data_IF_222335369992
#
_entry.id   IF_222335369992
#
_cell.length_a   1.000
_cell.length_b   1.000
_cell.length_c   1.000
_cell.angle_alpha   90.00
_cell.angle_beta   90.00
_cell.angle_gamma   90.00
#
_symmetry.space_group_name_H-M   'P 1'
#
loop_
_entity.id
_entity.type
_entity.pdbx_description
1 polymer ?
#
# COMPACT_ATOMS: atom_id res chain seq x y z
N UNK A 1 14.34 -13.12 41.07
CA UNK A 1 14.45 -13.58 39.83
C UNK A 1 13.50 -14.43 39.87
N UNK A 2 12.58 -14.61 38.46
CA UNK A 2 11.39 -15.56 38.88
C UNK A 2 12.24 -16.14 37.12
N UNK A 3 12.56 -17.83 37.16
CA UNK A 3 12.49 -18.27 36.27
C UNK A 3 11.52 -18.93 35.09
N UNK A 4 11.64 -17.95 34.87
CA UNK A 4 10.34 -18.54 33.31
C UNK A 4 10.47 -19.34 32.60
N UNK A 5 9.95 -20.73 33.10
CA UNK A 5 10.12 -22.06 31.84
C UNK A 5 9.45 -21.63 30.96
N UNK A 6 10.00 -21.49 30.40
CA UNK A 6 9.66 -21.63 28.45
C UNK A 6 9.13 -23.03 27.89
N UNK A 7 8.12 -22.93 28.18
CA UNK A 7 6.93 -24.46 27.70
C UNK A 7 7.29 -24.32 26.39
N UNK A 8 8.89 -24.58 25.45
CA UNK A 8 9.19 -24.53 23.69
C UNK A 8 9.13 -25.55 22.94
N UNK A 9 8.49 -27.00 23.61
CA UNK A 9 8.73 -28.00 23.06
C UNK A 9 7.53 -28.40 22.69
N UNK A 10 6.96 -28.36 21.95
CA UNK A 10 5.40 -28.89 21.21
C UNK A 10 5.39 -30.46 21.52
N UNK A 11 6.72 -30.81 21.37
CA UNK A 11 7.11 -32.57 21.63
C UNK A 11 6.47 -32.79 22.81
N UNK A 12 6.48 -32.16 23.67
CA UNK A 12 6.38 -32.51 24.83
C UNK A 12 4.48 -32.87 25.19
N UNK A 13 4.21 -31.68 24.54
CA UNK A 13 2.47 -31.52 24.58
C UNK A 13 1.84 -32.94 23.97
N UNK A 14 2.37 -32.66 22.72
CA UNK A 14 2.12 -34.19 21.60
C UNK A 14 2.24 -35.63 22.69
N UNK A 15 3.68 -35.97 23.43
CA UNK A 15 4.09 -36.96 23.88
C UNK A 15 3.02 -37.10 25.32
N UNK A 16 3.00 -36.07 25.91
CA UNK A 16 1.35 -36.25 26.86
C UNK A 16 0.12 -36.42 26.52
N UNK A 17 -0.15 -35.78 25.60
CA UNK A 17 -1.38 -36.23 24.97
C UNK A 17 -1.33 -38.18 24.40
N UNK A 18 -0.12 -38.43 23.95
CA UNK A 18 -0.27 -39.53 23.15
C UNK A 18 -0.29 -40.67 24.76
N UNK A 19 0.15 -39.92 25.41
CA UNK A 19 -0.01 -41.13 26.62
C UNK A 19 -1.15 -40.49 27.61
N UNK A 20 -1.67 -39.79 27.63
CA UNK A 20 -2.92 -39.61 27.81
C UNK A 20 -4.02 -40.09 27.42
N UNK A 21 -4.00 -40.28 26.00
CA UNK A 21 -4.70 -41.25 24.95
C UNK A 21 -4.73 -42.99 25.38
N UNK A 22 -3.54 -43.15 24.98
CA UNK A 22 -3.12 -44.57 25.49
C UNK A 22 -3.62 -45.25 26.69
N UNK A 23 -3.26 -43.94 28.02
CA UNK A 23 -3.88 -44.47 29.38
C UNK A 23 -5.77 -44.83 29.29
N UNK A 24 -6.31 -43.91 28.61
CA UNK A 24 -7.52 -43.73 27.79
C UNK A 24 -8.87 -45.22 27.18
N UNK A 25 -7.08 -45.79 26.13
CA UNK A 25 -7.64 -47.05 25.20
C UNK A 25 -7.99 -48.27 26.35
N UNK A 26 -7.18 -48.28 27.75
CA UNK A 26 -7.15 -49.40 28.44
C UNK A 26 -8.74 -49.70 29.58
N UNK A 27 -9.78 -49.24 29.48
CA UNK A 27 -11.25 -49.24 29.82
C UNK A 27 -12.32 -49.51 28.89
N UNK A 28 -12.91 -50.23 28.93
CA UNK A 28 -13.52 -51.02 28.23
C UNK A 28 -14.98 -49.36 28.01
N UNK A 29 -15.65 -49.89 26.41
CA UNK A 29 -16.31 -48.94 25.87
C UNK A 29 -18.19 -49.00 26.28
N UNK A 30 -17.92 -47.74 27.07
CA UNK A 30 -19.21 -46.73 27.40
C UNK A 30 -19.19 -45.74 26.49
N UNK A 31 -20.46 -45.66 25.82
CA UNK A 31 -20.36 -44.25 24.57
C UNK A 31 -20.38 -43.13 25.60
N UNK A 32 -20.31 -42.51 26.93
CA UNK A 32 -19.98 -41.64 27.92
C UNK A 32 -17.82 -42.01 27.92
N UNK A 33 -17.62 -42.90 27.39
CA UNK A 33 -16.33 -42.63 27.61
C UNK A 33 -15.36 -41.42 25.95
N UNK A 34 -16.33 -42.12 24.84
CA UNK A 34 -15.96 -41.19 23.60
C UNK A 34 -16.35 -40.12 23.33
N UNK A 35 -17.42 -39.52 24.69
CA UNK A 35 -17.87 -38.18 24.55
C UNK A 35 -16.35 -37.69 24.82
N UNK A 36 -16.27 -38.03 26.33
CA UNK A 36 -15.19 -37.53 27.34
C UNK A 36 -13.89 -37.02 26.58
N UNK A 37 -13.52 -38.18 25.36
CA UNK A 37 -11.85 -37.97 24.28
C UNK A 37 -12.62 -36.99 23.92
N UNK A 38 -13.71 -36.62 22.95
CA UNK A 38 -14.17 -36.27 22.18
C UNK A 38 -13.88 -34.67 22.29
N UNK A 39 -14.48 -34.48 23.57
CA UNK A 39 -14.38 -32.79 24.37
C UNK A 39 -13.13 -32.51 24.81
N UNK A 40 -12.07 -33.27 25.60
CA UNK A 40 -10.93 -33.10 25.50
C UNK A 40 -10.05 -32.89 24.39
N UNK A 41 -10.19 -33.28 23.09
CA UNK A 41 -9.59 -33.21 22.01
C UNK A 41 -10.21 -32.04 21.31
N UNK A 42 -11.53 -31.76 21.15
CA UNK A 42 -12.08 -30.55 21.38
C UNK A 42 -11.26 -29.05 21.88
N UNK A 43 -11.34 -29.48 23.57
CA UNK A 43 -10.24 -28.47 24.29
C UNK A 43 -9.45 -27.81 23.74
N UNK A 44 -8.66 -29.30 23.55
CA UNK A 44 -6.86 -29.24 22.99
C UNK A 44 -6.71 -28.07 21.56
N UNK A 45 -7.58 -28.57 20.74
CA UNK A 45 -7.49 -27.92 19.21
C UNK A 45 -8.11 -26.79 19.37
N UNK A 46 -9.34 -26.30 20.28
CA UNK A 46 -9.62 -24.87 20.57
C UNK A 46 -8.11 -23.83 21.24
N UNK A 47 -7.62 -24.31 22.29
CA UNK A 47 -6.50 -23.96 22.63
C UNK A 47 -5.57 -23.38 21.75
N UNK A 48 -5.41 -24.69 21.27
CA UNK A 48 -4.19 -24.42 20.08
C UNK A 48 -3.85 -23.56 18.81
N UNK A 49 -5.92 -23.52 18.61
CA UNK A 49 -6.10 -22.56 17.38
C UNK A 49 -5.74 -21.03 17.88
N UNK A 50 -6.43 -21.06 19.58
CA UNK A 50 -6.36 -19.92 19.98
C UNK A 50 -4.64 -19.12 20.31
N UNK A 51 -3.61 -20.44 20.83
CA UNK A 51 -2.44 -19.66 20.97
C UNK A 51 -1.39 -19.09 19.27
N UNK A 52 -1.61 -20.30 18.11
CA UNK A 52 -1.38 -19.77 17.49
C UNK A 52 -2.01 -18.27 16.37
N UNK A 53 -3.81 -18.31 16.78
CA UNK A 53 -4.00 -16.70 16.24
C UNK A 53 -3.30 -15.67 16.87
N UNK A 54 -3.17 -15.88 18.39
CA UNK A 54 -2.23 -14.96 19.35
C UNK A 54 -0.95 -14.47 18.48
N UNK A 55 -0.25 -15.61 17.95
CA UNK A 55 0.90 -15.55 17.56
C UNK A 55 0.98 -15.04 16.72
N UNK A 56 0.19 -15.34 15.65
CA UNK A 56 0.40 -14.78 14.07
C UNK A 56 -0.25 -13.21 14.16
N UNK A 57 -1.30 -12.69 15.31
CA UNK A 57 -1.54 -11.46 15.53
C UNK A 57 0.12 -10.70 15.76
N UNK A 58 0.62 -11.06 16.52
CA UNK A 58 2.02 -10.47 17.21
C UNK A 58 3.21 -10.49 16.22
N UNK A 59 3.02 -11.21 15.28
CA UNK A 59 4.02 -11.43 14.12
C UNK A 59 3.38 -10.19 12.95
N UNK A 60 1.52 -9.93 12.46
CA UNK A 60 1.57 -9.28 11.88
C UNK A 60 2.19 -7.96 12.36
N UNK A 61 1.71 -7.35 13.68
CA UNK A 61 1.88 -6.55 14.27
C UNK A 61 3.51 -6.21 14.09
N UNK A 62 4.56 -6.88 14.64
CA UNK A 62 5.58 -6.82 14.04
C UNK A 62 6.17 -6.24 12.82
N UNK A 63 5.95 -6.88 11.56
CA UNK A 63 6.20 -7.29 10.05
C UNK A 63 5.46 -5.84 9.81
N UNK A 64 4.21 -5.13 9.67
CA UNK A 64 4.06 -3.89 9.93
C UNK A 64 4.80 -2.95 9.91
N UNK A 65 5.52 -2.84 11.32
CA UNK A 65 6.24 -1.66 11.99
C UNK A 65 7.59 -2.00 11.39
N UNK A 66 8.10 -2.95 10.92
CA UNK A 66 8.87 -3.58 10.21
C UNK A 66 9.36 -2.54 9.06
N UNK A 67 8.33 -3.01 8.18
CA UNK A 67 7.98 -2.58 7.14
C UNK A 67 8.19 -0.86 6.69
N UNK A 68 6.75 -0.50 8.08
CA UNK A 68 7.07 1.23 8.05
C UNK A 68 8.73 1.81 8.35
N UNK A 69 9.37 0.77 8.97
CA UNK A 69 10.69 1.58 9.37
C UNK A 69 11.46 1.50 8.44
N UNK A 70 11.27 0.61 7.50
CA UNK A 70 12.39 0.38 6.28
C UNK A 70 12.14 0.96 5.37
N UNK A 71 10.24 1.62 5.08
CA UNK A 71 9.82 2.32 4.38
C UNK A 71 10.44 3.78 4.50
N UNK A 72 10.39 4.12 6.00
CA UNK A 72 11.09 5.51 6.20
C UNK A 72 12.35 5.77 6.29
N UNK A 73 13.45 4.89 6.76
CA UNK A 73 14.38 4.66 6.24
C UNK A 73 15.18 4.81 4.61
N UNK A 74 14.33 4.02 3.60
CA UNK A 74 14.52 4.56 2.62
C UNK A 74 14.44 5.68 1.78
N UNK A 75 13.30 6.65 2.61
CA UNK A 75 12.86 7.95 2.53
C UNK A 75 13.72 8.82 2.48
N UNK A 76 14.37 8.51 3.91
CA UNK A 76 15.45 9.62 4.55
C UNK A 76 16.72 9.35 3.41
N UNK A 77 17.07 8.25 2.98
CA UNK A 77 18.49 7.85 2.40
C UNK A 77 18.02 8.77 1.62
N UNK A 78 16.82 9.37 0.45
CA UNK A 78 16.79 9.82 -0.94
C UNK A 78 16.78 11.33 -0.43
N UNK A 79 16.15 11.83 0.54
CA UNK A 79 16.18 12.84 1.07
C UNK A 79 17.37 13.86 1.44
N UNK A 80 18.49 12.68 2.16
CA UNK A 80 19.63 13.12 2.25
C UNK A 80 20.54 13.42 0.65
N UNK A 81 20.39 12.52 -0.23
CA UNK A 81 20.59 12.60 -1.53
C UNK A 81 20.26 13.95 -2.35
N UNK A 82 18.57 13.95 -1.73
CA UNK A 82 18.05 15.72 -2.17
C UNK A 82 18.74 16.66 -1.83
N UNK A 83 19.67 16.58 -0.68
CA UNK A 83 19.70 17.58 0.28
C UNK A 83 21.00 18.11 -0.27
N UNK A 84 21.74 17.02 -0.56
CA UNK A 84 23.14 17.60 -1.24
C UNK A 84 22.92 17.59 -3.00
N UNK A 85 21.99 17.40 -4.03
CA UNK A 85 21.38 17.97 -5.25
C UNK A 85 21.25 19.40 -4.85
N UNK A 86 19.77 20.08 -3.98
CA UNK A 86 20.04 21.53 -3.30
C UNK A 86 21.28 22.49 -3.33
N UNK A 87 22.44 22.11 -2.50
CA UNK A 87 23.22 22.60 -2.07
C UNK A 87 23.97 22.61 -3.16
N UNK A 88 24.40 21.49 -4.32
CA UNK A 88 25.09 21.79 -6.06
C UNK A 88 24.42 22.49 -6.75
N UNK A 89 22.76 22.30 -6.61
CA UNK A 89 22.25 23.32 -7.96
C UNK A 89 22.20 24.44 -7.80
N UNK A 90 22.10 24.87 -6.11
CA UNK A 90 22.12 26.38 -5.96
C UNK A 90 22.72 27.47 -7.00
N UNK A 91 24.15 27.44 -6.03
CA UNK A 91 25.02 28.24 -7.04
C UNK A 91 24.82 28.19 -8.33
N UNK A 92 24.33 26.93 -9.13
CA UNK A 92 24.08 27.37 -10.97
C UNK A 92 22.73 28.02 -10.74
N UNK A 93 21.65 27.72 -10.19
CA UNK A 93 20.50 28.20 -10.42
C UNK A 93 20.63 29.87 -10.12
N UNK A 94 21.41 30.21 -9.26
CA UNK A 94 21.50 31.64 -9.25
C UNK A 94 22.21 32.67 -10.33
N UNK A 95 23.33 31.63 -10.66
CA UNK A 95 23.93 32.52 -11.50
C UNK A 95 23.39 32.28 -12.86
N UNK A 96 22.58 31.20 -13.29
CA UNK A 96 22.06 31.40 -14.27
C UNK A 96 20.80 32.80 -14.26
N UNK A 97 20.32 32.76 -13.73
CA UNK A 97 19.25 34.14 -13.78
C UNK A 97 18.31 33.77 -14.43
N UNK A 98 18.02 31.92 -14.88
CA UNK A 98 16.61 31.89 -15.65
C UNK A 98 15.52 31.82 -14.69
N UNK A 99 14.12 32.27 -14.61
CA UNK A 99 13.13 32.17 -13.63
C UNK A 99 12.07 31.04 -13.93
N UNK A 100 12.50 30.14 -14.88
CA UNK A 100 12.10 28.52 -14.58
C UNK A 100 12.85 28.11 -13.89
N UNK A 101 14.26 27.92 -13.99
CA UNK A 101 15.36 27.25 -13.27
C UNK A 101 14.56 27.45 -11.83
N UNK A 102 14.39 28.84 -11.40
CA UNK A 102 14.38 29.57 -10.07
C UNK A 102 13.24 28.61 -9.82
N UNK A 103 12.11 28.78 -10.44
CA UNK A 103 11.19 28.11 -9.59
C UNK A 103 11.16 27.03 -9.43
N UNK A 104 11.65 25.75 -10.65
CA UNK A 104 11.63 24.73 -10.29
C UNK A 104 12.53 23.78 -9.04
N UNK A 105 13.85 24.97 -8.87
CA UNK A 105 14.83 24.53 -7.59
C UNK A 105 14.16 25.52 -6.25
N UNK A 106 13.10 26.04 -6.27
CA UNK A 106 12.34 26.98 -5.32
C UNK A 106 11.13 25.88 -4.74
N UNK A 107 10.54 25.24 -5.78
CA UNK A 107 9.71 24.39 -5.69
C UNK A 107 9.27 22.94 -4.58
N UNK A 108 11.44 22.33 -4.98
CA UNK A 108 11.97 21.21 -4.93
C UNK A 108 12.32 21.58 -3.64
N UNK A 109 12.69 22.89 -3.01
CA UNK A 109 12.92 22.94 -1.64
C UNK A 109 11.87 23.14 -0.65
N UNK A 110 10.43 23.82 -0.79
CA UNK A 110 9.99 23.85 -0.39
C UNK A 110 9.88 22.52 -0.01
N UNK A 111 9.49 21.34 -0.92
CA UNK A 111 9.20 20.21 -1.10
C UNK A 111 9.72 19.14 0.44
N UNK A 112 10.98 19.78 -0.16
CA UNK A 112 12.47 19.28 1.13
C UNK A 112 12.10 19.13 2.54
N UNK A 113 11.52 20.48 2.43
CA UNK A 113 11.64 21.28 4.02
C UNK A 113 10.37 20.73 4.71
N UNK A 114 9.17 20.61 3.61
CA UNK A 114 8.01 19.70 4.13
C UNK A 114 8.13 18.70 4.51
N UNK A 115 8.47 17.51 3.66
CA UNK A 115 8.89 16.06 4.01
C UNK A 115 9.97 16.08 4.99
N UNK A 116 10.49 16.99 5.34
CA UNK A 116 11.45 16.47 6.29
C UNK A 116 10.59 16.92 7.30
N UNK A 117 9.71 17.87 7.65
CA UNK A 117 8.73 17.61 8.81
C UNK A 117 8.08 16.85 8.96
N UNK A 118 7.32 16.19 7.84
CA UNK A 118 5.97 15.18 8.25
C UNK A 118 6.66 14.09 8.45
N UNK A 119 8.15 13.37 8.12
CA UNK A 119 8.28 11.78 7.67
C UNK A 119 8.48 11.32 9.37
N UNK A 120 8.65 12.17 9.99
CA UNK A 120 9.03 11.90 11.71
C UNK A 120 7.36 12.04 12.46
N UNK A 121 6.46 12.75 12.13
CA UNK A 121 5.30 12.84 12.33
C UNK A 121 4.52 11.83 11.99
N UNK A 122 4.60 10.61 10.47
CA UNK A 122 3.59 9.83 9.80
C UNK A 122 4.27 8.61 10.28
N UNK A 123 2.70 8.01 11.10
CA UNK A 123 2.43 6.56 11.52
C UNK A 123 2.00 6.00 10.65
N UNK A 124 1.11 6.19 9.68
CA UNK A 124 0.15 5.82 8.51
C UNK A 124 0.96 5.31 7.03
N UNK A 125 1.26 4.15 6.56
CA UNK A 125 1.52 3.56 5.22
C UNK A 125 1.10 4.69 3.98
N UNK A 126 0.03 5.04 4.30
CA UNK A 126 -0.63 5.48 3.23
C UNK A 126 0.14 6.95 3.27
N UNK A 127 -0.01 7.70 4.63
CA UNK A 127 0.64 8.86 4.58
C UNK A 127 2.15 8.87 3.67
N UNK A 128 2.88 7.59 4.04
CA UNK A 128 4.21 7.51 3.79
C UNK A 128 4.77 7.17 2.48
N UNK A 129 3.20 6.78 1.53
CA UNK A 129 3.33 6.65 0.18
C UNK A 129 3.10 7.80 -0.50
N UNK A 130 2.27 8.71 0.23
CA UNK A 130 2.55 10.19 -0.61
C UNK A 130 3.33 10.84 -0.38
N UNK A 131 3.95 10.79 0.84
CA UNK A 131 5.65 11.69 0.94
C UNK A 131 6.16 11.14 -0.05
N UNK A 132 6.44 9.71 -0.08
CA UNK A 132 7.28 9.20 -1.53
C UNK A 132 6.66 9.94 -2.75
N UNK A 133 5.29 9.95 -3.08
CA UNK A 133 5.03 10.57 -4.41
C UNK A 133 5.30 12.01 -4.51
N UNK A 134 5.45 13.00 -3.37
CA UNK A 134 5.83 14.17 -3.07
C UNK A 134 7.10 13.74 -3.20
N UNK A 135 8.07 13.39 -2.86
CA UNK A 135 9.49 13.55 -2.87
C UNK A 135 10.02 13.45 -4.30
N UNK A 136 9.21 12.04 -5.02
CA UNK A 136 9.52 11.75 -6.48
C UNK A 136 9.49 13.05 -7.57
N UNK A 137 8.34 13.68 -6.85
CA UNK A 137 7.99 15.01 -7.67
C UNK A 137 8.79 16.34 -7.35
N UNK A 138 9.52 16.28 -6.68
CA UNK A 138 10.32 17.16 -5.89
C UNK A 138 11.91 16.90 -6.44
N UNK A 139 12.08 15.44 -6.71
CA UNK A 139 13.52 15.05 -7.35
C UNK A 139 13.01 15.58 -9.12
N UNK A 140 12.09 15.53 -9.62
CA UNK A 140 12.23 15.66 -11.01
C UNK A 140 12.02 17.23 -10.94
N UNK A 141 11.63 17.90 -10.07
CA UNK A 141 11.54 19.66 -10.19
C UNK A 141 13.30 20.39 -10.23
N UNK A 142 14.32 18.84 -9.12
CA UNK A 142 15.79 19.41 -9.27
C UNK A 142 16.38 19.23 -10.79
N UNK A 143 16.07 18.27 -11.17
CA UNK A 143 16.24 17.63 -12.31
C UNK A 143 16.01 18.63 -13.46
N UNK A 144 14.77 18.96 -13.35
CA UNK A 144 14.29 20.13 -14.15
C UNK A 144 15.01 21.84 -13.51
N UNK A 145 15.32 21.93 -13.04
CA UNK A 145 16.34 23.38 -12.91
C UNK A 145 17.30 22.98 -13.22
N UNK A 146 18.11 21.58 -13.08
CA UNK A 146 19.40 21.27 -13.74
C UNK A 146 18.96 21.33 -15.44
N UNK A 147 18.03 20.60 -15.73
CA UNK A 147 17.84 20.82 -17.54
C UNK A 147 18.32 21.86 -17.73
N UNK A 148 16.75 23.16 -17.32
CA UNK A 148 17.10 24.23 -18.16
C UNK A 148 18.48 24.92 -17.21
N UNK A 149 19.41 25.02 -16.35
CA UNK A 149 20.19 25.52 -16.42
C UNK A 149 21.21 25.13 -17.47
N UNK A 150 21.15 24.06 -17.47
CA UNK A 150 22.07 23.19 -18.83
C UNK A 150 21.90 23.82 -20.07
N UNK A 151 20.19 24.38 -20.68
CA UNK A 151 19.75 24.35 -21.90
C UNK A 151 19.79 22.96 -22.42
N UNK A 152 19.39 22.13 -21.46
CA UNK A 152 18.70 20.65 -22.17
C UNK A 152 17.29 20.82 -22.21
N UNK A 153 16.62 19.66 -22.26
CA UNK A 153 15.13 19.60 -22.57
C UNK A 153 15.00 19.28 -21.13
N UNK A 154 13.77 19.48 -20.74
CA UNK A 154 13.18 18.99 -19.79
C UNK A 154 12.72 17.48 -19.47
N UNK A 155 13.04 17.02 -18.24
CA UNK A 155 12.94 15.13 -18.19
C UNK A 155 11.49 15.29 -18.23
N UNK A 156 11.15 13.72 -18.68
CA UNK A 156 9.77 13.17 -18.66
C UNK A 156 9.01 13.42 -17.29
N UNK A 157 8.04 13.66 -17.16
CA UNK A 157 7.47 13.78 -15.32
C UNK A 157 7.30 11.99 -15.58
N UNK A 158 7.70 11.77 -13.94
CA UNK A 158 7.37 10.85 -13.02
C UNK A 158 5.51 10.56 -13.30
N UNK A 159 5.45 9.52 -13.82
CA UNK A 159 3.88 9.23 -13.66
C UNK A 159 4.25 8.90 -12.01
N UNK A 160 2.70 9.32 -11.61
CA UNK A 160 2.37 8.13 -9.82
C UNK A 160 2.00 7.21 -10.61
N UNK A 161 2.92 5.97 -9.45
CA UNK A 161 2.95 4.57 -9.64
C UNK A 161 1.47 4.03 -9.40
N UNK A 162 0.84 4.95 -9.23
CA UNK A 162 -0.45 4.87 -8.48
C UNK A 162 -1.87 5.36 -9.16
N UNK A 163 -1.84 4.68 -10.00
CA UNK A 163 -3.49 4.39 -10.24
C UNK A 163 -4.19 3.35 -9.69
N UNK A 164 -5.09 3.08 -8.49
CA UNK A 164 -5.60 2.58 -7.99
C UNK A 164 -6.37 2.24 -8.81
N UNK A 165 -6.34 0.16 -9.64
CA UNK A 165 -7.07 -0.34 -9.87
C UNK A 165 -8.67 0.45 -9.63
N UNK A 166 -9.55 1.06 -10.41
CA UNK A 166 -10.54 1.44 -10.08
C UNK A 166 -11.36 -0.27 -9.92
N UNK A 167 -11.78 -0.01 -8.25
CA UNK A 167 -12.25 -1.63 -7.24
C UNK A 167 -13.80 -1.64 -8.55
N UNK A 168 -14.04 -2.85 -9.60
CA UNK A 168 -14.91 -3.36 -10.39
C UNK A 168 -13.71 -3.80 -11.68
N UNK A 169 -12.86 -3.54 -12.32
CA UNK A 169 -12.86 -4.01 -13.34
C UNK A 169 -12.27 -5.63 -13.69
N UNK A 170 -11.52 -5.99 -12.89
CA UNK A 170 -11.13 -7.61 -12.18
C UNK A 170 -12.75 -8.59 -12.20
N UNK A 171 -13.66 -8.03 -11.68
CA UNK A 171 -14.98 -8.74 -11.46
C UNK A 171 -15.80 -8.91 -12.61
N UNK A 172 -15.62 -8.05 -13.77
CA UNK A 172 -16.18 -7.80 -15.10
C UNK A 172 -15.64 -8.89 -15.97
N UNK A 173 -14.52 -8.91 -15.77
CA UNK A 173 -14.01 -9.92 -16.78
C UNK A 173 -14.18 -11.54 -16.75
N UNK A 174 -14.64 -11.57 -15.26
CA UNK A 174 -15.13 -13.10 -15.16
C UNK A 174 -16.76 -13.83 -15.54
N UNK A 175 -17.25 -12.51 -15.86
CA UNK A 175 -18.97 -12.90 -15.85
C UNK A 175 -19.28 -12.88 -17.60
N UNK A 176 -17.93 -12.41 -18.45
CA UNK A 176 -18.76 -12.30 -19.91
C UNK A 176 -18.07 -13.64 -20.88
N UNK A 177 -17.41 -14.71 -20.18
CA UNK A 177 -17.13 -15.80 -20.71
C UNK A 177 -17.88 -17.22 -21.36
N UNK A 178 -18.69 -16.99 -20.04
CA UNK A 178 -19.86 -17.75 -20.13
C UNK A 178 -21.14 -17.75 -21.25
N UNK A 179 -21.51 -16.57 -21.81
CA UNK A 179 -22.85 -15.96 -22.79
C UNK A 179 -22.34 -15.80 -24.20
N UNK A 180 -21.10 -16.14 -24.38
CA UNK A 180 -21.29 -15.35 -25.72
C UNK A 180 -21.01 -16.79 -26.69
N UNK A 181 -21.07 -18.03 -26.35
CA UNK A 181 -21.29 -18.84 -27.22
C UNK A 181 -22.26 -19.79 -28.10
N UNK A 182 -23.50 -18.83 -27.77
CA UNK A 182 -24.57 -18.81 -28.53
C UNK A 182 -25.30 -17.74 -28.77
N UNK A 183 -25.10 -17.27 -30.14
CA UNK A 183 -25.72 -16.68 -30.89
C UNK A 183 -24.94 -16.12 -31.76
N UNK A 184 -24.66 -17.05 -32.74
CA UNK A 184 -24.38 -16.75 -34.45
C UNK A 184 -25.30 -16.50 -35.10
N UNK A 185 -25.98 -15.35 -35.28
CA UNK A 185 -27.10 -15.96 -36.58
C UNK A 185 -28.10 -14.64 -37.04
N UNK A 186 -27.49 -13.81 -37.40
CA UNK A 186 -28.24 -12.84 -38.87
C UNK A 186 -29.30 -11.71 -37.87
N UNK A 187 -28.90 -10.74 -38.56
CA UNK A 187 -29.29 -9.47 -39.52
C UNK A 187 -28.82 -7.81 -39.22
N UNK A 188 -29.04 -7.96 -40.74
CA UNK A 188 -28.73 -6.47 -41.09
C UNK A 188 -29.75 -5.38 -40.35
N UNK A 189 -29.36 -4.13 -39.85
CA UNK A 189 -30.47 -3.23 -40.10
C UNK A 189 -29.96 -1.86 -39.55
N UNK A 190 -28.95 -1.29 -40.03
CA UNK A 190 -28.99 0.13 -41.40
C UNK A 190 -30.28 0.82 -40.56
N UNK A 191 -29.20 1.75 -39.44
CA UNK A 191 -29.92 3.06 -39.37
C UNK A 191 -29.30 3.46 -39.02
N UNK A 192 -28.66 4.97 -40.55
CA UNK A 192 -28.27 5.75 -40.49
C UNK A 192 -28.92 6.77 -39.94
N UNK A 193 -28.93 7.80 -38.72
CA UNK A 193 -29.46 9.17 -38.53
C UNK A 193 -28.74 10.04 -38.34
N UNK A 194 -28.41 10.98 -38.28
CA UNK A 194 -27.49 12.05 -38.21
C UNK A 194 -28.33 13.17 -37.12
N UNK A 195 -27.42 13.65 -35.97
CA UNK A 195 -28.18 15.15 -35.23
C UNK A 195 -26.59 15.44 -34.78
N UNK A 196 -25.81 16.43 -35.27
CA UNK A 196 -24.97 17.36 -34.91
C UNK A 196 -25.70 18.60 -34.63
N UNK A 197 -26.26 19.04 -34.15
CA UNK A 197 -26.73 20.37 -33.21
C UNK A 197 -26.90 20.05 -31.85
N UNK A 198 -26.66 21.75 -30.98
CA UNK A 198 -27.42 22.22 -30.17
C UNK A 198 -27.11 21.89 -28.37
N UNK A 199 -26.07 22.08 -27.61
CA UNK A 199 -26.89 23.40 -26.67
C UNK A 199 -25.38 24.37 -25.89
N UNK A 200 -25.78 25.19 -26.90
CA UNK A 200 -26.03 26.99 -26.10
C UNK A 200 -26.37 26.96 -25.21
N UNK A 201 -26.41 27.59 -24.08
CA UNK A 201 -27.20 28.72 -22.82
C UNK A 201 -26.61 27.78 -21.89
N UNK A 202 -25.97 28.87 -20.46
CA UNK A 202 -26.27 30.28 -20.17
C UNK A 202 -25.72 30.58 -19.54
N UNK A 203 -24.57 31.55 -19.18
CA UNK A 203 -25.14 33.00 -19.11
C UNK A 203 -25.48 33.10 -17.80
N UNK A 204 -25.08 33.68 -16.99
CA UNK A 204 -25.49 34.56 -15.44
C UNK A 204 -24.64 34.21 -13.97
N UNK A 205 -24.42 34.74 -12.94
CA UNK A 205 -24.06 36.49 -12.71
C UNK A 205 -23.84 36.17 -11.31
N UNK A 206 -23.14 36.76 -10.94
CA UNK A 206 -22.77 37.75 -9.15
C UNK A 206 -21.56 38.28 -9.53
N UNK A 207 -21.74 39.42 -8.77
CA UNK A 207 -21.53 40.47 -8.07
C UNK A 207 -20.40 40.58 -7.21
N UNK A 208 -19.75 41.43 -7.56
CA UNK A 208 -19.77 42.52 -6.88
C UNK A 208 -20.10 42.94 -5.31
N UNK A 209 -18.89 42.95 -4.75
CA UNK A 209 -19.31 43.36 -3.69
C UNK A 209 -18.04 44.18 -2.77
N UNK A 210 -17.86 45.67 -2.72
CA UNK A 210 -17.11 46.56 -2.18
C UNK A 210 -16.06 46.13 -1.93
#
# INVERSE_FOLDING_TARGET
MRRMVSFRSPIIVVALLFLLFRALDSRGSDLSSALLVLGVLAAVALLAAATISWRNRRQDLRSRTAHMKEARRELRGRLDDMANDILRLEEQVETSNDKTARAHFRDASVAYASILKDIDETDDTRELSRLTTRLDTAIWNLDAAEAVVAGRPLPPKSRPMFTPSPPGEAERASHTTKAAALDVGTALSENRNADPRRRSGRRRHRSRHC
#
